data_IF_724096856438
#
_entry.id   IF_724096856438
#
_cell.length_a   1.000
_cell.length_b   1.000
_cell.length_c   1.000
_cell.angle_alpha   90.00
_cell.angle_beta   90.00
_cell.angle_gamma   90.00
#
_symmetry.space_group_name_H-M   'P 1'
#
loop_
_entity.id
_entity.type
_entity.pdbx_description
1 polymer ?
#
# COMPACT_ATOMS: atom_id res chain seq x y z
N UNK A 1 -8.96 -0.95 1.63
CA UNK A 1 -7.68 -1.29 2.48
C UNK A 1 -5.99 -0.58 2.52
N UNK A 2 -5.32 -0.24 3.01
CA UNK A 2 -4.23 0.77 2.80
C UNK A 2 -3.54 1.16 2.16
N UNK A 3 -4.79 1.74 0.91
CA UNK A 3 -4.48 2.91 -0.09
C UNK A 3 -2.85 3.09 -0.20
N UNK A 4 -2.46 3.29 -1.41
CA UNK A 4 -1.07 3.20 -1.67
C UNK A 4 -1.33 4.16 -2.93
N UNK A 5 -0.26 4.96 -2.97
CA UNK A 5 -0.20 5.70 -4.52
C UNK A 5 1.66 5.96 -4.33
N UNK A 6 2.03 6.18 -5.92
CA UNK A 6 3.65 7.43 -5.81
C UNK A 6 3.94 8.40 -5.06
N UNK A 7 2.26 9.17 -5.27
CA UNK A 7 2.50 10.77 -5.11
C UNK A 7 1.60 10.96 -3.55
N UNK A 8 1.52 10.18 -3.34
CA UNK A 8 1.04 9.87 -1.47
C UNK A 8 1.84 10.94 -0.44
N UNK A 9 0.88 12.18 0.29
CA UNK A 9 1.48 12.52 1.30
C UNK A 9 1.83 11.67 2.41
N UNK A 10 3.06 11.76 2.96
CA UNK A 10 3.83 11.66 4.52
C UNK A 10 3.15 12.14 5.73
N UNK A 11 2.40 12.44 5.43
CA UNK A 11 1.79 13.76 6.52
C UNK A 11 0.10 13.09 6.51
N UNK A 12 -0.47 13.30 8.16
CA UNK A 12 -1.69 13.25 8.36
C UNK A 12 -1.91 12.00 8.81
N UNK A 13 -3.55 11.35 9.53
CA UNK A 13 -3.45 9.90 9.93
C UNK A 13 -3.39 8.85 9.33
N UNK A 14 -3.46 8.97 8.22
CA UNK A 14 -3.63 7.89 6.63
C UNK A 14 -2.13 7.99 6.42
N UNK A 15 -1.12 8.17 6.40
CA UNK A 15 0.02 8.17 5.96
C UNK A 15 0.54 6.72 6.06
N UNK A 16 0.37 6.14 4.98
CA UNK A 16 1.15 4.70 5.05
C UNK A 16 2.63 4.31 5.29
N UNK A 17 2.90 3.44 5.93
CA UNK A 17 4.38 3.06 5.57
C UNK A 17 5.02 3.46 4.33
N UNK A 18 4.57 3.19 3.24
CA UNK A 18 5.24 3.52 1.76
C UNK A 18 5.28 4.56 1.64
N UNK A 19 4.50 5.60 1.79
CA UNK A 19 4.62 7.44 1.74
C UNK A 19 5.82 7.48 2.59
N UNK A 20 5.81 7.07 3.70
CA UNK A 20 6.73 7.51 5.23
C UNK A 20 8.41 7.30 4.64
N UNK A 21 8.06 6.25 4.14
CA UNK A 21 9.96 6.13 3.83
C UNK A 21 10.31 6.21 2.51
N UNK A 22 9.19 6.48 1.34
CA UNK A 22 9.56 7.48 0.36
C UNK A 22 10.04 9.29 0.68
N UNK A 23 9.29 9.47 1.89
CA UNK A 23 9.98 11.00 2.21
C UNK A 23 10.74 10.70 3.09
N UNK A 24 11.74 9.88 3.45
CA UNK A 24 12.55 9.28 4.69
C UNK A 24 13.78 9.63 3.70
N UNK A 25 13.71 8.53 2.57
CA UNK A 25 14.57 8.32 1.54
C UNK A 25 15.11 9.42 0.79
N UNK A 26 14.26 10.30 0.61
CA UNK A 26 14.05 11.71 -0.46
C UNK A 26 14.89 12.88 1.25
N UNK A 27 15.00 12.16 1.54
CA UNK A 27 15.20 13.14 2.86
C UNK A 27 16.63 12.45 3.08
N UNK A 28 17.40 12.13 2.68
CA UNK A 28 18.58 11.13 3.11
C UNK A 28 18.79 10.79 4.67
N UNK A 29 17.41 10.38 4.89
CA UNK A 29 17.15 9.71 6.10
C UNK A 29 16.53 7.88 6.00
N UNK A 30 17.34 6.70 7.16
CA UNK A 30 17.10 6.12 7.20
C UNK A 30 15.58 5.95 7.62
N UNK A 31 14.94 5.04 6.74
CA UNK A 31 13.46 4.31 6.88
C UNK A 31 13.26 3.80 8.45
N UNK A 32 12.13 3.82 9.05
CA UNK A 32 11.98 2.52 10.32
C UNK A 32 10.95 1.88 9.92
N UNK A 33 10.83 0.64 10.76
CA UNK A 33 9.89 -0.58 11.05
C UNK A 33 9.83 -0.64 12.11
N UNK A 34 8.41 -0.88 12.45
CA UNK A 34 7.84 -0.72 14.06
C UNK A 34 7.64 -2.56 14.32
N UNK A 35 8.30 -2.98 15.24
CA UNK A 35 8.12 -3.73 15.47
C UNK A 35 9.24 -5.17 14.66
N UNK A 36 9.06 -6.14 14.19
CA UNK A 36 10.05 -6.85 13.85
C UNK A 36 9.76 -6.79 12.26
N UNK A 37 8.42 -6.43 11.70
CA UNK A 37 8.49 -6.27 10.52
C UNK A 37 8.04 -6.80 9.75
N UNK A 38 7.28 -8.48 10.38
CA UNK A 38 6.71 -9.48 10.03
C UNK A 38 4.95 -9.25 10.29
N UNK A 39 4.42 -7.90 10.77
CA UNK A 39 3.08 -7.37 10.57
C UNK A 39 2.40 -7.15 9.12
N UNK A 40 1.59 -7.87 8.42
CA UNK A 40 0.87 -8.12 7.53
C UNK A 40 -0.05 -7.09 6.98
N UNK A 41 0.24 -6.78 5.77
CA UNK A 41 -1.05 -5.79 5.00
C UNK A 41 -1.72 -5.92 3.66
N UNK A 42 -2.85 -5.83 3.37
CA UNK A 42 -3.78 -5.87 2.35
C UNK A 42 -3.68 -4.55 1.75
N UNK A 43 -2.52 -4.41 0.86
CA UNK A 43 -2.04 -2.87 0.17
C UNK A 43 -2.62 -2.69 -1.23
N UNK A 44 -3.24 -1.74 -1.14
CA UNK A 44 -4.53 -1.42 -2.44
C UNK A 44 -3.82 0.26 -3.58
N UNK A 45 -3.32 -0.33 -4.61
CA UNK A 45 -2.84 0.79 -5.49
C UNK A 45 -4.34 1.41 -5.64
N UNK A 46 -3.86 2.95 -5.64
CA UNK A 46 -4.81 3.84 -5.59
C UNK A 46 -5.67 3.73 -6.97
N UNK A 47 -4.83 3.85 -7.97
CA UNK A 47 -5.64 3.40 -9.49
C UNK A 47 -6.73 2.06 -9.50
N UNK A 48 -6.14 0.87 -8.47
CA UNK A 48 -7.48 -0.08 -8.03
C UNK A 48 -8.70 0.29 -7.38
N UNK A 49 -8.37 1.42 -6.15
CA UNK A 49 -9.41 2.26 -5.69
C UNK A 49 -10.51 3.12 -6.57
N UNK A 50 -9.63 3.75 -7.97
CA UNK A 50 -10.20 4.57 -8.32
C UNK A 50 -11.20 3.89 -9.56
N UNK A 51 -11.15 2.50 -9.85
CA UNK A 51 -11.52 1.64 -10.50
C UNK A 51 -12.94 0.89 -9.70
N UNK A 52 -12.49 0.75 -8.31
CA UNK A 52 -13.48 0.14 -7.90
C UNK A 52 -14.94 1.11 -7.84
N UNK A 53 -14.76 2.16 -7.53
CA UNK A 53 -15.68 3.51 -7.21
C UNK A 53 -16.28 3.67 -8.79
N UNK A 54 -15.63 3.37 -9.84
CA UNK A 54 -16.04 3.65 -11.61
C UNK A 54 -17.05 2.49 -11.85
N UNK A 55 -16.23 1.56 -11.31
CA UNK A 55 -16.94 -0.16 -11.62
C UNK A 55 -18.63 0.35 -10.13
N UNK A 56 -18.49 0.33 -9.23
CA UNK A 56 -19.53 0.86 -8.45
C UNK A 56 -20.87 2.09 -9.31
N UNK A 57 -19.97 2.48 -9.59
CA UNK A 57 -20.75 3.94 -9.99
C UNK A 57 -21.70 3.54 -11.98
N UNK A 58 -21.05 2.80 -12.42
CA UNK A 58 -21.86 2.29 -13.72
C UNK A 58 -22.23 1.07 -13.64
N UNK A 59 -22.33 0.24 -12.63
CA UNK A 59 -22.99 -1.05 -12.60
C UNK A 59 -24.48 -0.72 -12.61
N UNK A 60 -25.25 -1.83 -13.40
CA UNK A 60 -26.28 -1.93 -13.64
C UNK A 60 -27.26 -1.91 -12.82
N UNK A 61 -26.70 -2.92 -11.63
CA UNK A 61 -27.45 -3.63 -10.22
C UNK A 61 -27.03 -2.07 -9.36
N UNK A 62 -28.27 -1.99 -8.87
CA UNK A 62 -28.59 -0.63 -7.65
C UNK A 62 -27.91 -1.26 -6.08
N UNK A 63 -27.12 -1.07 -5.75
CA UNK A 63 -26.50 -1.66 -4.24
C UNK A 63 -27.38 -1.45 -3.32
N UNK A 64 -28.20 -0.51 -3.20
CA UNK A 64 -29.13 -0.39 -1.70
C UNK A 64 -28.31 0.21 -0.77
N UNK A 65 -26.99 0.64 -0.83
CA UNK A 65 -26.31 0.98 0.60
C UNK A 65 -25.08 0.09 0.86
N UNK A 66 -25.10 -0.85 0.00
CA UNK A 66 -24.50 -1.81 0.56
C UNK A 66 -22.83 -1.73 0.30
N UNK A 67 -21.86 -2.02 1.54
CA UNK A 67 -20.91 -2.00 1.37
C UNK A 67 -20.07 -3.10 1.17
N UNK A 68 -18.85 -2.62 0.60
CA UNK A 68 -18.11 -3.63 -0.37
C UNK A 68 -16.25 -3.30 0.38
N UNK A 69 -15.42 -4.46 0.44
CA UNK A 69 -14.61 -4.57 1.12
C UNK A 69 -13.53 -4.26 -0.31
N UNK A 70 -12.77 -2.99 -0.59
CA UNK A 70 -11.95 -2.90 -1.39
C UNK A 70 -10.67 -3.45 -1.21
N UNK A 71 -9.79 -4.27 -1.85
CA UNK A 71 -8.58 -4.95 -1.52
C UNK A 71 -8.06 -5.68 -2.26
N UNK A 72 -7.07 -6.26 -2.32
CA UNK A 72 -6.03 -7.12 -3.51
C UNK A 72 -6.58 -8.51 -3.40
N UNK A 73 -7.03 -8.54 -1.23
CA UNK A 73 -7.78 -9.96 -1.10
C UNK A 73 -6.18 -10.69 -0.96
N UNK A 74 -4.61 -10.25 -0.63
CA UNK A 74 -3.77 -10.93 -0.55
C UNK A 74 -3.08 -9.88 0.31
N UNK A 75 -1.80 -10.32 0.98
CA UNK A 75 -0.91 -9.12 1.44
C UNK A 75 0.17 -9.30 1.58
N UNK A 76 1.16 -8.47 2.20
CA UNK A 76 2.37 -8.48 1.89
C UNK A 76 3.23 -7.74 3.74
N UNK A 77 3.79 -8.32 3.87
CA UNK A 77 5.08 -7.53 5.42
C UNK A 77 5.31 -6.74 4.88
N UNK A 78 5.99 -5.77 5.86
CA UNK A 78 6.97 -4.67 6.07
C UNK A 78 8.19 -5.10 5.51
N UNK A 79 8.86 -6.05 6.14
CA UNK A 79 10.23 -6.88 5.43
C UNK A 79 10.12 -7.35 3.69
N UNK A 80 9.43 -7.58 3.57
CA UNK A 80 8.36 -8.11 2.33
C UNK A 80 8.98 -6.57 1.62
N UNK A 81 8.07 -5.82 1.93
CA UNK A 81 8.01 -4.03 1.29
C UNK A 81 9.46 -3.54 1.54
N UNK A 82 10.35 -3.44 2.38
CA UNK A 82 11.52 -3.22 3.03
C UNK A 82 12.60 -3.97 1.37
N UNK A 83 12.41 -4.82 1.47
CA UNK A 83 13.33 -6.10 0.57
C UNK A 83 13.10 -5.59 -0.63
N UNK A 84 11.49 -5.30 -1.34
CA UNK A 84 11.75 -4.04 -2.47
C UNK A 84 12.07 -2.64 -2.59
N UNK A 85 11.85 -2.21 -1.49
CA UNK A 85 13.17 -1.04 -1.52
C UNK A 85 14.13 -0.96 -1.62
N UNK A 86 14.91 -2.10 -1.17
CA UNK A 86 16.34 -2.26 -1.59
C UNK A 86 16.62 -2.76 -2.74
N UNK A 87 15.59 -3.59 -3.46
CA UNK A 87 16.08 -3.60 -5.22
C UNK A 87 15.94 -2.20 -6.00
N UNK A 88 15.95 -1.08 -5.50
CA UNK A 88 15.93 0.71 -5.81
C UNK A 88 17.05 1.28 -5.51
N UNK A 89 17.19 1.15 -4.15
CA UNK A 89 18.13 2.18 -3.02
C UNK A 89 18.69 0.98 -1.93
N UNK A 90 19.54 0.57 -2.45
CA UNK A 90 20.64 -0.87 -1.70
C UNK A 90 21.23 -0.78 -0.62
N UNK A 91 21.33 1.00 -0.48
CA UNK A 91 22.55 1.32 0.78
C UNK A 91 21.63 1.96 1.56
N UNK A 92 20.15 2.34 1.35
CA UNK A 92 19.19 2.13 2.35
C UNK A 92 19.24 1.70 3.41
N UNK A 93 19.40 1.85 4.52
CA UNK A 93 19.23 1.37 5.67
C UNK A 93 18.10 1.58 6.50
N UNK A 94 17.50 0.38 7.43
CA UNK A 94 16.25 0.60 8.08
C UNK A 94 16.71 0.81 9.20
N UNK A 95 16.04 1.24 10.25
CA UNK A 95 15.90 1.24 11.49
C UNK A 95 14.54 0.23 12.40
N UNK A 96 14.37 -0.19 12.97
CA UNK A 96 13.50 -1.07 13.65
C UNK A 96 13.21 -0.33 15.16
N UNK A 97 12.25 -0.03 15.34
CA UNK A 97 11.81 0.77 16.70
C UNK A 97 10.82 -0.34 16.97
N UNK A 98 10.31 0.19 18.64
CA UNK A 98 9.01 -0.86 19.24
C UNK A 98 8.30 -1.36 18.62
N UNK A 99 7.70 -1.97 19.27
CA UNK A 99 6.17 -2.36 18.23
C UNK A 99 4.77 -1.05 18.82
N UNK A 100 4.17 -0.97 17.80
CA UNK A 100 2.64 0.09 18.45
C UNK A 100 2.10 -0.77 19.37
N UNK A 101 1.87 -0.21 20.47
CA UNK A 101 0.60 -0.55 21.05
C UNK A 101 -0.44 -0.94 20.39
N UNK A 102 -1.49 -2.25 20.05
CA UNK A 102 -2.55 -2.64 19.45
C UNK A 102 -2.59 -2.36 17.58
N UNK A 103 -1.09 -2.45 17.67
CA UNK A 103 -0.56 -3.20 15.92
C UNK A 103 -0.92 -4.43 15.26
N UNK A 104 -2.01 -4.42 14.28
CA UNK A 104 -2.97 -5.33 13.87
C UNK A 104 -1.58 -6.20 13.23
N UNK A 105 -1.38 -7.18 13.26
CA UNK A 105 -0.47 -8.23 12.58
C UNK A 105 -0.79 -8.41 11.31
N UNK A 106 -2.08 -8.85 11.05
CA UNK A 106 -2.57 -9.26 9.83
C UNK A 106 -4.24 -8.79 9.27
N UNK A 107 -3.87 -8.02 8.16
CA UNK A 107 -5.33 -7.24 7.71
C UNK A 107 -5.13 -8.06 5.87
N UNK A 108 -6.44 -8.43 5.63
CA UNK A 108 -6.96 -9.17 4.97
C UNK A 108 -8.08 -8.66 3.86
N UNK A 109 -8.56 -7.36 3.06
CA UNK A 109 -10.10 -7.79 2.52
C UNK A 109 -10.36 -9.12 1.99
N UNK A 110 -11.58 -9.09 2.31
CA UNK A 110 -12.62 -10.20 1.70
C UNK A 110 -13.36 -9.61 0.61
N UNK A 111 -12.44 -9.77 -0.58
CA UNK A 111 -13.08 -9.72 -2.35
C UNK A 111 -14.16 -10.44 -2.34
N UNK A 112 -14.82 -11.57 -2.21
CA UNK A 112 -15.47 -12.35 -2.89
C UNK A 112 -17.01 -11.97 -3.18
N UNK A 113 -17.14 -11.00 -2.27
CA UNK A 113 -18.56 -10.34 -3.35
C UNK A 113 -18.23 -9.14 -4.10
N UNK A 114 -17.09 -8.56 -4.48
CA UNK A 114 -16.68 -7.85 -5.71
C UNK A 114 -16.67 -8.40 -6.69
N UNK A 115 -15.81 -9.30 -6.42
CA UNK A 115 -15.47 -10.42 -7.74
C UNK A 115 -16.42 -11.45 -8.14
N UNK A 116 -17.64 -11.64 -7.25
CA UNK A 116 -18.82 -12.34 -7.83
C UNK A 116 -19.80 -11.31 -9.00
N UNK A 117 -19.35 -9.57 -8.32
CA UNK A 117 -20.17 -8.93 -9.29
C UNK A 117 -19.06 -8.35 -10.69
N UNK A 118 -17.96 -8.81 -10.23
CA UNK A 118 -16.69 -9.13 -11.93
C UNK A 118 -15.99 -7.90 -11.64
N UNK A 119 -15.89 -7.35 -10.48
CA UNK A 119 -14.67 -6.51 -10.09
C UNK A 119 -13.20 -7.45 -9.80
N UNK A 120 -12.29 -7.04 -9.86
CA UNK A 120 -11.11 -7.79 -9.56
C UNK A 120 -9.85 -6.29 -9.39
N UNK A 121 -8.86 -6.44 -8.55
CA UNK A 121 -7.84 -5.14 -8.84
C UNK A 121 -6.92 -5.52 -10.10
N UNK A 122 -6.33 -4.34 -10.78
CA UNK A 122 -5.54 -4.66 -12.15
C UNK A 122 -3.85 -4.82 -11.62
N UNK A 123 -3.71 -4.23 -10.57
CA UNK A 123 -2.24 -3.97 -9.90
C UNK A 123 -1.78 -4.76 -9.22
N UNK A 124 -0.78 -5.83 -8.79
CA UNK A 124 -0.37 -6.49 -8.25
C UNK A 124 0.49 -5.76 -6.91
N UNK A 125 0.31 -6.33 -5.72
CA UNK A 125 0.90 -5.33 -4.42
C UNK A 125 2.75 -5.48 -5.11
N UNK A 126 3.18 -6.52 -5.38
CA UNK A 126 4.20 -6.13 -5.30
C UNK A 126 5.39 -5.47 -6.91
N UNK A 127 3.89 -4.97 -8.40
CA UNK A 127 4.58 -4.50 -8.85
C UNK A 127 3.60 -3.00 -8.71
N UNK A 128 2.68 -2.43 -8.05
CA UNK A 128 2.52 -1.21 -7.64
C UNK A 128 3.61 -0.64 -6.23
N UNK A 129 4.20 -1.45 -5.67
CA UNK A 129 5.21 -1.18 -4.93
C UNK A 129 6.47 -0.76 -5.72
N UNK A 130 6.82 -1.75 -6.05
CA UNK A 130 7.91 -1.15 -6.96
C UNK A 130 8.07 0.03 -8.55
N UNK A 131 6.62 0.38 -8.63
CA UNK A 131 6.47 1.49 -9.00
C UNK A 131 7.07 2.65 -8.81
N UNK A 132 5.99 2.89 -7.30
CA UNK A 132 6.30 4.36 -6.44
C UNK A 132 7.52 4.26 -6.11
N UNK A 133 8.42 2.82 -5.78
CA UNK A 133 10.37 3.44 -4.96
C UNK A 133 11.21 3.61 -7.02
N UNK A 134 10.81 2.78 -7.88
CA UNK A 134 11.26 3.31 -9.17
C UNK A 134 10.70 4.66 -9.61
N UNK A 135 9.70 4.87 -9.28
CA UNK A 135 9.38 6.79 -9.87
C UNK A 135 10.13 7.99 -8.69
N UNK A 136 10.42 7.38 -7.12
CA UNK A 136 11.10 7.92 -6.40
C UNK A 136 12.37 7.77 -6.74
N UNK A 137 13.27 6.75 -7.77
CA UNK A 137 14.50 6.97 -8.23
C UNK A 137 15.13 7.88 -9.60
N UNK A 138 13.89 7.55 -10.33
CA UNK A 138 13.44 8.80 -11.55
C UNK A 138 13.63 9.83 -11.65
N UNK A 139 12.58 10.63 -10.27
CA UNK A 139 12.33 11.87 -10.11
C UNK A 139 13.46 12.38 -9.06
N UNK A 140 15.08 12.79 -9.74
CA UNK A 140 15.90 13.20 -8.72
C UNK A 140 15.46 14.85 -8.74
N UNK A 141 15.47 14.99 -6.98
CA UNK A 141 15.19 16.01 -6.51
C UNK A 141 15.98 17.77 -7.60
N UNK A 142 14.82 18.02 -7.83
CA UNK A 142 15.19 19.47 -8.62
C UNK A 142 16.07 20.53 -7.08
#
# INVERSE_FOLDING_TARGET
FNVYSPDQKASGPYATAIANWMQYIRQGKAPFITGDGEQRRDMLNVQDAVLANLFAMNHEKNFDGAAFDVGTGTNISLNEVRDIVKEYFPDVEFDYTEPRKGDVMYTKADTKSLKELGWKTTIPIKQGIQECFYNLKEKKPC
#
